data_IF_670476145262
#
_entry.id   IF_670476145262
#
_cell.length_a   1.000
_cell.length_b   1.000
_cell.length_c   1.000
_cell.angle_alpha   90.00
_cell.angle_beta   90.00
_cell.angle_gamma   90.00
#
_symmetry.space_group_name_H-M   'P 1'
#
loop_
_entity.id
_entity.type
_entity.pdbx_description
1 polymer ?
#
# COMPACT_ATOMS: atom_id res chain seq x y z
N UNK A 1 10.31 -46.04 2.85
CA UNK A 1 8.94 -44.80 3.76
C UNK A 1 9.01 -43.57 3.44
N UNK A 2 10.41 -43.10 3.75
CA UNK A 2 10.43 -41.93 3.48
C UNK A 2 10.23 -41.02 2.34
N UNK A 3 10.43 -41.30 1.23
CA UNK A 3 9.87 -41.05 -0.12
C UNK A 3 8.28 -40.83 -0.40
N UNK A 4 7.60 -41.42 0.37
CA UNK A 4 5.95 -40.83 0.40
C UNK A 4 6.04 -39.72 1.36
N UNK A 5 6.62 -40.00 2.54
CA UNK A 5 6.41 -38.81 4.00
C UNK A 5 6.74 -37.41 3.09
N UNK A 6 8.01 -37.41 2.24
CA UNK A 6 8.54 -36.17 1.58
C UNK A 6 7.70 -35.90 0.95
N UNK A 7 7.28 -36.42 -0.23
CA UNK A 7 6.27 -36.18 -1.11
C UNK A 7 4.82 -35.71 -0.52
N UNK A 8 4.40 -36.04 0.71
CA UNK A 8 3.33 -35.52 1.28
C UNK A 8 3.12 -34.52 1.25
N UNK A 9 4.63 -34.34 2.46
CA UNK A 9 4.78 -32.58 3.22
C UNK A 9 4.92 -32.15 2.04
N UNK A 10 5.82 -32.48 0.61
CA UNK A 10 6.39 -31.15 0.12
C UNK A 10 4.62 -30.74 -0.58
N UNK A 11 3.70 -31.31 -1.17
CA UNK A 11 2.49 -31.18 -1.35
C UNK A 11 1.35 -30.35 -0.31
N UNK A 12 1.71 -30.92 1.21
CA UNK A 12 0.94 -29.91 2.49
C UNK A 12 1.56 -28.20 2.29
N UNK A 13 2.92 -28.45 1.86
CA UNK A 13 3.33 -26.88 2.19
C UNK A 13 2.77 -26.46 0.70
N UNK A 14 3.33 -26.63 -0.52
CA UNK A 14 2.73 -25.90 -1.62
C UNK A 14 0.87 -25.76 -1.27
N UNK A 15 -0.15 -26.65 -0.72
CA UNK A 15 -1.23 -26.15 -0.45
C UNK A 15 -1.73 -25.20 0.57
N UNK A 16 -0.02 -25.05 1.51
CA UNK A 16 -0.75 -23.81 2.45
C UNK A 16 -0.29 -22.70 1.81
N UNK A 17 1.02 -22.30 1.29
CA UNK A 17 1.33 -21.37 0.67
C UNK A 17 0.05 -20.73 -0.20
N UNK A 18 -0.38 -21.84 -1.62
CA UNK A 18 -1.33 -21.17 -2.20
C UNK A 18 -2.68 -21.08 -1.18
N UNK A 19 -2.62 -21.12 -0.24
CA UNK A 19 -4.00 -21.23 0.69
C UNK A 19 -3.97 -19.58 1.09
N UNK A 20 -2.25 -19.27 1.77
CA UNK A 20 -1.73 -17.89 2.36
C UNK A 20 -1.59 -16.99 1.09
N UNK A 21 -1.20 -17.08 -0.07
CA UNK A 21 -1.89 -16.36 -1.25
C UNK A 21 -3.15 -15.84 -1.69
N UNK A 22 -3.88 -16.96 -1.91
CA UNK A 22 -5.05 -16.79 -2.21
C UNK A 22 -6.20 -16.17 -1.18
N UNK A 23 -5.67 -16.25 0.32
CA UNK A 23 -6.00 -15.19 0.96
C UNK A 23 -5.66 -13.87 1.16
N UNK A 24 -4.15 -13.52 1.11
CA UNK A 24 -3.97 -12.23 0.53
C UNK A 24 -4.70 -11.67 -0.67
N UNK A 25 -4.56 -12.48 -1.92
CA UNK A 25 -5.48 -11.68 -2.67
C UNK A 25 -7.14 -11.56 -2.60
N UNK A 26 -7.56 -11.64 -1.94
CA UNK A 26 -9.03 -11.69 -1.29
C UNK A 26 -8.54 -10.75 -0.31
N UNK A 27 -7.87 -10.31 0.26
CA UNK A 27 -7.81 -9.49 1.26
C UNK A 27 -7.39 -7.94 0.41
N UNK A 28 -6.69 -8.05 -0.70
CA UNK A 28 -6.13 -6.70 -1.21
C UNK A 28 -7.22 -6.48 -2.07
N UNK A 29 -8.70 -7.45 -2.59
CA UNK A 29 -9.60 -6.90 -3.51
C UNK A 29 -10.53 -6.27 -2.50
N UNK A 30 -11.03 -7.05 -0.99
CA UNK A 30 -11.72 -6.23 -0.19
C UNK A 30 -11.58 -4.42 0.12
N UNK A 31 -10.06 -4.59 0.34
CA UNK A 31 -9.71 -3.40 0.31
C UNK A 31 -9.70 -2.60 -0.75
N UNK A 32 -9.51 -2.90 -1.90
CA UNK A 32 -9.87 -2.08 -3.46
C UNK A 32 -11.30 -1.87 -3.64
N UNK A 33 -11.97 -2.57 -3.40
CA UNK A 33 -14.37 -2.66 -2.64
C UNK A 33 -14.44 -1.72 -1.93
N UNK A 34 -13.59 -1.29 -0.97
CA UNK A 34 -13.93 -0.47 0.08
C UNK A 34 -13.23 1.14 -0.34
N UNK A 35 -12.46 0.88 -1.27
CA UNK A 35 -11.50 1.99 -1.45
C UNK A 35 -12.19 2.66 -2.85
N UNK A 36 -13.21 1.73 -3.43
CA UNK A 36 -13.87 2.35 -4.06
C UNK A 36 -15.34 2.92 -3.95
N UNK A 37 -15.50 2.54 -2.64
CA UNK A 37 -16.80 2.96 -2.26
C UNK A 37 -16.65 4.66 -1.22
N UNK A 38 -15.49 4.18 -0.80
CA UNK A 38 -15.30 5.24 0.19
C UNK A 38 -15.05 6.70 -0.70
N UNK A 39 -14.23 6.12 -1.73
CA UNK A 39 -14.22 7.75 -2.47
C UNK A 39 -15.38 8.03 -3.75
N UNK A 40 -16.32 7.18 -3.76
CA UNK A 40 -17.24 7.42 -4.14
C UNK A 40 -18.12 8.46 -3.49
N UNK A 41 -18.52 8.52 -2.31
CA UNK A 41 -19.00 9.27 -1.22
C UNK A 41 -18.70 10.46 -0.66
N UNK A 42 -17.41 10.90 -1.71
CA UNK A 42 -16.88 11.89 -0.83
C UNK A 42 -16.58 12.68 -2.61
N UNK A 43 -17.11 12.31 -3.48
CA UNK A 43 -16.95 12.83 -5.03
C UNK A 43 -17.70 13.59 -5.55
N UNK A 44 -17.69 14.53 -6.25
CA UNK A 44 -18.54 15.67 -6.50
C UNK A 44 -19.10 15.19 -7.99
N UNK A 45 -18.49 14.78 -9.45
CA UNK A 45 -18.33 14.28 -10.26
C UNK A 45 -17.66 12.72 -10.88
N UNK A 46 -17.78 11.92 -11.80
CA UNK A 46 -17.13 11.40 -12.29
C UNK A 46 -15.75 11.39 -12.76
N UNK A 47 -15.18 12.50 -12.90
CA UNK A 47 -14.01 13.13 -13.13
C UNK A 47 -12.57 12.94 -11.72
N UNK A 48 -13.99 13.88 -10.76
CA UNK A 48 -13.05 13.75 -9.59
C UNK A 48 -13.06 12.51 -8.96
N UNK A 49 -14.18 11.59 -8.84
CA UNK A 49 -14.05 9.95 -8.32
C UNK A 49 -12.81 9.35 -9.40
N UNK A 50 -12.48 9.51 -10.37
CA UNK A 50 -11.20 9.04 -11.19
C UNK A 50 -9.97 9.10 -10.56
N UNK A 51 -9.97 10.75 -10.48
CA UNK A 51 -8.93 11.34 -10.04
C UNK A 51 -8.24 11.08 -8.81
N UNK A 52 -9.59 11.07 -8.00
CA UNK A 52 -9.15 10.48 -6.33
C UNK A 52 -9.09 9.08 -6.36
N UNK A 53 -9.71 8.12 -6.67
CA UNK A 53 -9.59 6.54 -6.59
C UNK A 53 -8.20 6.26 -7.26
N UNK A 54 -7.74 6.81 -8.52
CA UNK A 54 -6.40 6.21 -9.29
C UNK A 54 -5.25 6.62 -7.94
N UNK A 55 -5.41 7.88 -7.83
CA UNK A 55 -4.35 8.01 -6.31
C UNK A 55 -4.56 7.39 -5.61
N UNK A 56 -5.28 7.12 -5.24
CA UNK A 56 -5.68 6.07 -3.61
C UNK A 56 -5.20 4.44 -4.24
N UNK A 57 -5.65 4.20 -5.11
CA UNK A 57 -5.25 2.87 -6.16
C UNK A 57 -3.90 2.83 -6.23
N UNK A 58 -3.47 3.71 -6.45
CA UNK A 58 -1.44 3.99 -6.44
C UNK A 58 -0.69 3.90 -5.57
N UNK A 59 -0.96 4.47 -4.59
CA UNK A 59 -0.49 4.70 -2.65
C UNK A 59 -1.41 3.14 -2.51
N UNK A 60 -2.07 2.56 -2.60
CA UNK A 60 -2.38 1.12 -2.10
C UNK A 60 -1.09 0.16 -3.41
N UNK A 61 -1.04 0.46 -4.50
CA UNK A 61 -0.07 -0.37 -5.02
C UNK A 61 1.50 -0.46 -4.54
N UNK A 62 1.91 1.17 -4.38
CA UNK A 62 3.35 1.37 -3.58
C UNK A 62 3.55 0.50 -2.34
N UNK A 63 2.40 0.83 -1.55
CA UNK A 63 2.63 -0.01 -0.59
C UNK A 63 3.01 -1.36 -0.38
N UNK A 64 1.99 -1.90 -1.46
CA UNK A 64 1.98 -4.07 -1.94
C UNK A 64 3.22 -3.97 -2.30
N UNK A 65 4.03 -3.21 -3.40
CA UNK A 65 5.19 -3.28 -3.84
C UNK A 65 6.03 -3.74 -2.74
N UNK A 66 6.63 -2.83 -1.97
CA UNK A 66 7.28 -2.79 -0.69
C UNK A 66 7.29 -3.70 -0.02
N UNK A 67 6.23 -4.39 0.39
CA UNK A 67 5.35 -5.75 1.30
C UNK A 67 6.32 -6.69 0.00
N UNK A 68 5.99 -6.81 -1.45
CA UNK A 68 6.18 -8.07 -2.12
C UNK A 68 7.49 -8.45 -1.94
N UNK A 69 8.91 -7.15 -2.36
CA UNK A 69 10.08 -6.47 -2.08
C UNK A 69 10.68 -7.37 -0.99
N UNK A 70 9.84 -7.40 0.05
CA UNK A 70 10.38 -7.69 1.51
C UNK A 70 10.18 -9.39 1.94
N UNK A 71 9.52 -9.75 1.06
CA UNK A 71 9.08 -10.93 1.56
C UNK A 71 7.43 -11.12 2.33
N UNK A 72 7.19 -9.65 2.70
CA UNK A 72 6.08 -9.73 3.32
C UNK A 72 6.51 -9.86 5.08
N UNK A 73 7.53 -9.54 5.08
CA UNK A 73 8.60 -9.43 6.61
C UNK A 73 7.82 -7.96 7.10
N UNK A 74 7.69 -7.21 6.25
CA UNK A 74 7.02 -5.86 6.70
C UNK A 74 7.43 -4.94 5.82
N UNK A 75 7.14 -3.13 5.68
CA UNK A 75 7.93 -2.20 5.25
C UNK A 75 7.99 -1.25 5.41
N UNK A 76 9.53 -0.85 5.51
CA UNK A 76 10.63 0.51 5.96
C UNK A 76 9.57 1.32 6.18
N UNK A 77 9.40 2.01 7.00
CA UNK A 77 8.66 3.29 6.97
C UNK A 77 9.04 4.44 6.91
N UNK A 78 10.54 4.81 6.30
CA UNK A 78 10.50 5.90 5.08
C UNK A 78 10.92 5.33 4.25
N UNK A 79 10.76 4.11 3.63
CA UNK A 79 10.66 4.14 2.26
C UNK A 79 9.36 3.90 1.64
N UNK A 80 8.56 3.43 2.21
CA UNK A 80 6.92 3.70 2.77
C UNK A 80 6.43 5.11 2.56
N UNK A 81 7.15 6.34 3.37
CA UNK A 81 6.68 7.37 3.24
C UNK A 81 7.48 7.99 1.61
N UNK A 82 8.12 7.52 1.46
CA UNK A 82 9.43 8.36 0.06
C UNK A 82 8.25 7.62 -0.96
N UNK A 83 7.72 6.33 -0.74
CA UNK A 83 6.84 5.96 -2.16
C UNK A 83 5.27 6.63 -1.70
N UNK A 84 4.83 7.12 -0.83
CA UNK A 84 3.95 7.92 -0.69
C UNK A 84 3.98 8.93 -1.36
N UNK A 85 5.35 9.96 -1.38
CA UNK A 85 4.99 11.23 -1.25
C UNK A 85 5.66 11.44 -2.38
N UNK A 86 6.48 10.48 -3.37
CA UNK A 86 6.61 10.97 -4.30
C UNK A 86 5.89 11.48 -5.78
N UNK A 87 4.65 10.94 -5.28
CA UNK A 87 3.80 11.50 -6.59
C UNK A 87 3.55 12.93 -6.69
N UNK A 88 3.65 13.58 -5.38
CA UNK A 88 3.39 15.27 -4.81
C UNK A 88 4.38 16.07 -5.11
N UNK A 89 5.90 15.39 -4.87
CA UNK A 89 6.99 16.54 -5.15
C UNK A 89 7.90 15.98 -6.26
N UNK A 90 7.21 15.56 -7.16
CA UNK A 90 8.06 15.76 -8.74
C UNK A 90 8.93 15.76 -9.06
N UNK A 91 9.76 16.30 -9.79
CA UNK A 91 11.33 15.96 -9.58
C UNK A 91 11.89 17.29 -8.52
N UNK A 92 11.44 17.70 -7.76
CA UNK A 92 11.32 18.86 -6.68
C UNK A 92 11.91 17.61 -5.17
N UNK A 93 12.71 16.69 -5.27
CA UNK A 93 13.18 16.36 -4.15
C UNK A 93 13.11 17.03 -2.97
N UNK A 94 13.97 18.16 -3.42
CA UNK A 94 14.70 19.58 -2.49
C UNK A 94 13.37 19.60 -1.31
N UNK A 95 12.36 19.45 -2.04
CA UNK A 95 10.89 19.86 -1.20
C UNK A 95 10.45 18.79 -0.17
N UNK A 96 11.29 17.82 0.03
CA UNK A 96 10.81 16.47 0.86
C UNK A 96 11.89 16.30 1.57
N UNK A 97 11.39 15.99 3.27
CA UNK A 97 12.40 15.79 4.19
C UNK A 97 12.02 14.89 4.99
N UNK A 98 12.84 13.85 4.92
CA UNK A 98 12.57 12.32 5.83
C UNK A 98 13.47 12.20 6.45
N UNK A 99 13.28 12.17 8.09
CA UNK A 99 13.93 12.46 8.92
C UNK A 99 13.30 11.15 9.92
N UNK A 100 14.38 10.20 10.89
CA UNK A 100 13.69 9.25 12.07
C UNK A 100 14.20 8.37 11.92
N UNK A 101 14.29 7.71 12.87
CA UNK A 101 14.75 6.06 13.09
C UNK A 101 14.31 4.76 12.49
N UNK A 102 14.95 4.25 12.02
CA UNK A 102 14.80 2.60 10.77
C UNK A 102 13.49 2.44 11.77
N UNK A 103 12.39 2.29 11.45
CA UNK A 103 11.55 1.37 11.66
C UNK A 103 10.53 0.73 10.45
N UNK A 104 10.37 -0.34 10.97
CA UNK A 104 9.68 -1.74 10.18
C UNK A 104 8.36 -1.88 10.54
N UNK A 105 7.12 -1.48 9.37
CA UNK A 105 6.04 -1.53 9.86
C UNK A 105 5.53 -3.39 9.76
N UNK A 106 5.03 -3.81 10.67
CA UNK A 106 4.63 -5.19 10.04
C UNK A 106 3.54 -4.57 9.14
N UNK A 107 3.01 -6.12 8.10
CA UNK A 107 2.43 -5.61 7.12
C UNK A 107 0.49 -5.51 7.38
N UNK A 108 0.31 -5.42 8.46
CA UNK A 108 -1.05 -5.52 8.80
C UNK A 108 -1.32 -3.93 8.92
N UNK A 109 -0.22 -2.70 9.30
CA UNK A 109 0.32 -1.66 9.84
C UNK A 109 0.59 -1.16 8.22
N UNK A 110 1.66 -1.42 7.71
CA UNK A 110 2.09 -0.84 6.28
C UNK A 110 0.97 -0.38 5.53
N UNK A 111 -0.05 -0.94 5.08
CA UNK A 111 -0.86 -0.98 4.30
C UNK A 111 -1.86 0.31 4.84
N UNK A 112 -2.43 0.56 5.82
CA UNK A 112 -2.95 1.71 6.46
C UNK A 112 -2.87 2.64 6.51
N UNK A 113 -1.23 2.61 7.03
CA UNK A 113 -0.41 3.74 7.18
C UNK A 113 -0.15 4.40 5.96
N UNK A 114 0.62 3.52 5.22
CA UNK A 114 0.83 4.16 4.19
C UNK A 114 -0.59 5.00 3.54
N UNK A 115 -1.58 4.74 3.14
CA UNK A 115 -2.90 5.82 2.91
C UNK A 115 -2.39 6.67 3.69
N UNK A 116 -2.77 6.24 4.99
CA UNK A 116 -2.84 7.49 6.34
C UNK A 116 -2.05 8.82 5.09
N UNK A 117 -0.61 8.39 5.33
CA UNK A 117 0.21 9.58 4.35
C UNK A 117 -0.30 9.87 3.50
N UNK A 118 -0.72 9.09 2.17
CA UNK A 118 -1.28 9.66 0.89
C UNK A 118 -2.45 10.47 1.22
N UNK A 119 -3.38 10.56 1.89
CA UNK A 119 -4.28 11.34 2.39
C UNK A 119 -3.99 12.83 3.08
N UNK A 120 -3.00 12.56 3.82
CA UNK A 120 -2.36 13.58 4.31
C UNK A 120 -0.91 14.43 3.28
N UNK A 121 -0.86 13.81 2.37
CA UNK A 121 -0.08 14.32 1.31
C UNK A 121 -1.23 14.82 0.11
N UNK A 122 -2.11 14.60 0.18
CA UNK A 122 -3.27 15.09 -1.24
C UNK A 122 -3.64 16.20 -0.36
N UNK A 123 -4.02 15.90 0.56
CA UNK A 123 -4.76 17.19 1.81
C UNK A 123 -3.79 18.34 1.55
N UNK A 124 -2.54 18.23 2.42
CA UNK A 124 -1.16 19.46 1.70
C UNK A 124 -1.20 20.30 0.49
N UNK A 125 -1.15 19.28 -0.30
CA UNK A 125 -0.97 19.62 -1.79
C UNK A 125 -2.42 20.43 -2.47
N UNK A 126 -3.07 20.16 -1.92
CA UNK A 126 -4.48 20.84 -2.14
C UNK A 126 -5.11 21.89 -1.65
N UNK A 127 -4.42 22.18 -0.24
CA UNK A 127 -4.69 23.01 0.69
C UNK A 127 -3.82 24.17 0.68
N UNK A 128 -2.56 23.81 0.15
CA UNK A 128 -1.13 24.35 0.28
C UNK A 128 -0.75 25.06 -1.22
N UNK A 129 -1.67 26.50 -1.34
CA UNK A 129 -1.56 27.83 -1.82
C UNK A 129 -2.36 28.71 -1.49
N UNK A 130 -3.63 28.43 -0.53
CA UNK A 130 -4.30 29.45 0.16
C UNK A 130 -4.10 30.27 0.99
N UNK A 131 -2.59 30.22 1.53
CA UNK A 131 -2.21 31.72 2.54
C UNK A 131 -0.20 31.63 1.84
N UNK A 132 -0.27 32.31 1.03
CA UNK A 132 0.88 33.33 0.78
C UNK A 132 0.81 34.14 0.05
#
# INVERSE_FOLDING_TARGET
MSYITDRKRWKQRRQLLVNELSHRVKNTLAVVQSLARQTLRTTRSSEDFVTRFDGRLAALANAHKLLVESDWSGAELGALTLAQLEAYVGNDRHRLKVEGARVTLPPDIATPFGRMLHELATNAANTGLSQR
#
